data_IF_234925572079
#
_entry.id   IF_234925572079
#
_cell.length_a   1.000
_cell.length_b   1.000
_cell.length_c   1.000
_cell.angle_alpha   90.00
_cell.angle_beta   90.00
_cell.angle_gamma   90.00
#
_symmetry.space_group_name_H-M   'P 1'
#
loop_
_entity.id
_entity.type
_entity.pdbx_description
1 polymer ?
#
# COMPACT_ATOMS: atom_id res chain seq x y z
N UNK A 1 -5.02 42.07 6.74
CA UNK A 1 -4.22 41.50 7.01
C UNK A 1 -4.67 40.18 7.36
N UNK A 2 -4.85 39.59 6.50
CA UNK A 2 -6.00 38.09 6.47
C UNK A 2 -4.87 36.77 7.47
N UNK A 3 -5.37 36.42 8.35
CA UNK A 3 -4.40 35.49 9.26
C UNK A 3 -4.60 34.26 8.79
N UNK A 4 -4.17 33.50 8.06
CA UNK A 4 -4.20 32.15 7.77
C UNK A 4 -4.20 31.07 9.24
N UNK A 5 -5.36 30.45 9.37
CA UNK A 5 -5.03 29.26 10.23
C UNK A 5 -3.90 28.33 10.57
N UNK A 6 -3.20 28.07 11.09
CA UNK A 6 -2.49 26.85 11.34
C UNK A 6 -3.01 26.28 11.70
N UNK A 7 -3.43 25.39 10.93
CA UNK A 7 -3.75 23.89 10.90
C UNK A 7 -2.74 23.03 11.81
N UNK A 8 -2.93 22.46 12.53
CA UNK A 8 -2.22 21.34 13.33
C UNK A 8 -2.16 19.98 12.20
N UNK A 9 -0.94 19.47 12.28
CA UNK A 9 -0.42 18.45 11.69
C UNK A 9 -1.63 17.16 11.51
N UNK A 10 -2.15 16.76 10.68
CA UNK A 10 -3.32 15.56 10.64
C UNK A 10 -4.66 16.11 10.40
N UNK A 11 -5.20 17.38 9.85
CA UNK A 11 -6.43 17.31 9.94
C UNK A 11 -6.83 16.91 8.29
N UNK A 12 -6.22 17.25 7.47
CA UNK A 12 -6.49 16.86 5.85
C UNK A 12 -7.41 15.33 5.25
N UNK A 13 -8.47 15.44 4.73
CA UNK A 13 -9.32 14.45 4.69
C UNK A 13 -9.78 14.08 3.29
N UNK A 14 -9.11 13.58 2.38
CA UNK A 14 -8.89 13.38 1.17
C UNK A 14 -9.47 12.05 0.39
N UNK A 15 -10.19 12.20 -0.42
CA UNK A 15 -10.87 11.22 -1.29
C UNK A 15 -9.60 10.51 -2.21
N UNK A 16 -9.64 9.55 -3.17
CA UNK A 16 -8.45 8.83 -3.46
C UNK A 16 -8.63 10.27 -5.14
N UNK A 17 -9.85 10.88 -5.62
CA UNK A 17 -9.39 11.77 -6.76
C UNK A 17 -9.07 12.55 -6.10
N UNK A 18 -9.12 13.26 -4.48
CA UNK A 18 -8.41 14.67 -4.42
C UNK A 18 -7.35 14.27 -3.98
N UNK A 19 -6.80 13.33 -3.96
CA UNK A 19 -5.57 12.50 -3.30
C UNK A 19 -4.89 13.05 -4.56
N UNK A 20 -5.15 12.54 -5.77
CA UNK A 20 -4.91 12.29 -7.35
C UNK A 20 -4.70 13.75 -7.80
N UNK A 21 -4.68 14.81 -7.23
CA UNK A 21 -4.27 15.97 -8.02
C UNK A 21 -3.07 16.47 -7.40
N UNK A 22 -2.39 15.92 -6.04
CA UNK A 22 -1.03 15.82 -5.65
C UNK A 22 -0.05 15.37 -6.15
N UNK A 23 -0.01 14.89 -7.33
CA UNK A 23 0.64 14.09 -8.38
C UNK A 23 2.37 14.87 -8.67
N UNK A 24 2.18 16.27 -8.28
CA UNK A 24 3.61 17.14 -8.89
C UNK A 24 3.62 17.72 -10.00
N UNK A 25 3.03 17.06 -10.91
CA UNK A 25 2.58 17.77 -12.54
C UNK A 25 1.97 19.48 -11.77
N UNK A 26 1.59 20.25 -10.65
CA UNK A 26 1.62 21.27 -10.77
C UNK A 26 2.38 21.43 -9.54
N UNK A 27 3.28 22.88 -9.80
CA UNK A 27 4.92 23.25 -8.66
C UNK A 27 4.24 24.01 -7.94
N UNK A 28 2.94 24.71 -7.95
CA UNK A 28 2.67 25.32 -6.68
C UNK A 28 1.57 24.39 -5.59
N UNK A 29 1.28 23.56 -5.89
CA UNK A 29 0.85 22.95 -5.00
C UNK A 29 2.15 21.53 -4.28
N UNK A 30 1.05 21.28 -2.78
CA UNK A 30 2.02 20.08 -2.46
C UNK A 30 2.44 18.87 -3.06
N UNK A 31 2.76 17.59 -3.14
CA UNK A 31 3.09 16.43 -3.45
C UNK A 31 2.76 15.41 -2.46
N UNK A 32 1.99 14.93 -2.80
CA UNK A 32 1.53 13.48 -1.27
C UNK A 32 1.57 12.04 -2.01
N UNK A 33 1.52 11.27 -1.19
CA UNK A 33 1.49 10.12 -0.96
C UNK A 33 0.62 9.57 -0.19
N UNK A 34 -0.05 8.10 -0.09
CA UNK A 34 -0.85 7.97 1.15
C UNK A 34 -0.10 6.31 0.98
N UNK A 35 0.16 6.24 2.71
CA UNK A 35 0.89 4.91 3.03
C UNK A 35 -0.16 4.12 3.95
N UNK A 36 -1.23 3.04 3.70
CA UNK A 36 -2.29 2.70 4.65
C UNK A 36 -3.16 3.47 5.19
N UNK A 37 -3.75 4.91 3.76
CA UNK A 37 -4.81 5.26 4.17
C UNK A 37 -3.86 6.64 4.77
N UNK A 38 -2.94 7.00 5.30
CA UNK A 38 -2.44 8.16 6.05
C UNK A 38 -1.76 8.80 4.73
N UNK A 39 -1.95 10.31 4.79
CA UNK A 39 -1.40 11.29 3.66
C UNK A 39 0.05 11.62 4.21
N UNK A 40 0.78 11.59 3.54
CA UNK A 40 2.53 12.53 3.56
C UNK A 40 2.50 13.24 2.92
N UNK A 41 2.87 14.21 3.06
CA UNK A 41 3.74 15.31 2.26
C UNK A 41 5.22 15.11 2.20
N UNK A 42 5.23 14.86 1.02
CA UNK A 42 6.77 14.01 0.19
C UNK A 42 6.98 15.31 -0.62
N UNK A 43 6.98 16.83 -0.52
CA UNK A 43 7.32 17.73 -1.25
C UNK A 43 9.15 17.79 -1.10
N UNK A 44 9.63 17.45 0.50
CA UNK A 44 10.30 17.69 0.49
C UNK A 44 11.72 17.08 -0.36
N UNK A 45 10.91 15.15 -0.60
CA UNK A 45 11.27 14.68 -1.76
C UNK A 45 11.24 14.50 -3.26
N UNK A 46 11.20 15.47 -3.96
CA UNK A 46 10.35 15.93 -4.95
C UNK A 46 11.25 15.11 -5.90
N UNK A 47 12.45 15.16 -5.88
CA UNK A 47 13.91 14.31 -7.03
C UNK A 47 13.57 12.59 -6.70
N UNK A 48 12.54 12.42 -5.89
CA UNK A 48 12.06 11.30 -5.74
C UNK A 48 10.72 10.72 -6.19
N UNK A 49 9.70 11.90 -5.87
CA UNK A 49 8.52 11.40 -5.72
C UNK A 49 7.98 12.24 -7.35
N UNK A 50 8.07 13.39 -7.04
CA UNK A 50 8.32 14.61 -8.53
C UNK A 50 8.51 13.92 -9.88
N UNK A 51 7.96 14.95 -11.03
CA UNK A 51 8.12 14.06 -12.16
C UNK A 51 9.47 14.32 -12.64
N UNK A 52 9.42 12.42 -13.20
CA UNK A 52 11.21 12.04 -13.73
C UNK A 52 11.50 11.76 -12.41
N UNK A 53 11.59 11.45 -11.29
CA UNK A 53 11.50 10.49 -10.35
C UNK A 53 11.64 9.41 -10.56
N UNK A 54 12.51 8.18 -9.54
CA UNK A 54 12.43 6.77 -9.67
C UNK A 54 10.99 6.53 -8.97
N UNK A 55 10.06 7.02 -8.31
CA UNK A 55 8.96 7.26 -7.17
C UNK A 55 7.71 7.75 -7.84
N UNK A 56 7.86 8.91 -8.80
CA UNK A 56 6.84 9.44 -9.47
C UNK A 56 5.41 8.97 -9.71
N UNK A 57 5.19 7.82 -9.96
CA UNK A 57 4.11 6.94 -10.49
C UNK A 57 3.07 6.96 -8.69
N UNK A 58 3.73 6.95 -7.96
CA UNK A 58 3.65 6.41 -6.23
C UNK A 58 2.66 8.24 -6.24
N UNK A 59 3.17 9.32 -6.72
CA UNK A 59 2.58 10.75 -6.49
C UNK A 59 0.94 10.78 -6.47
N UNK A 60 0.43 11.36 -5.96
CA UNK A 60 -1.30 11.18 -5.90
C UNK A 60 -2.23 9.90 -5.20
N UNK A 61 -1.12 8.97 -4.37
CA UNK A 61 -1.72 7.71 -4.61
C UNK A 61 -1.50 7.33 -3.43
N UNK A 62 -1.89 5.88 -3.17
CA UNK A 62 -2.02 5.29 -1.97
C UNK A 62 -1.16 3.93 -2.12
N UNK A 63 0.15 4.14 -1.94
CA UNK A 63 1.09 3.21 -2.71
C UNK A 63 1.41 2.07 -1.36
N UNK A 64 0.35 1.65 -0.71
CA UNK A 64 0.59 0.97 0.31
C UNK A 64 1.20 -0.68 -0.23
N UNK A 65 0.10 -0.88 -1.02
CA UNK A 65 0.28 -2.10 -1.69
C UNK A 65 2.27 -2.52 -2.37
N UNK A 66 2.44 -1.22 -3.12
CA UNK A 66 3.86 -1.72 -3.88
C UNK A 66 4.87 -1.38 -2.56
N UNK A 67 5.00 -0.83 -1.36
CA UNK A 67 5.75 -0.72 -0.29
C UNK A 67 5.71 -2.30 -0.20
N UNK A 68 4.86 -2.83 1.09
CA UNK A 68 4.37 -4.13 0.90
C UNK A 68 5.30 -5.61 0.87
N UNK A 69 4.55 -5.29 -0.83
CA UNK A 69 5.42 -6.16 -1.56
C UNK A 69 6.67 -6.21 -2.64
N UNK A 70 7.20 -4.84 -1.91
CA UNK A 70 8.10 -3.90 -2.42
C UNK A 70 8.29 -4.22 -3.97
N UNK A 71 6.95 -4.41 -4.85
CA UNK A 71 6.66 -4.46 -6.18
C UNK A 71 6.70 -2.94 -6.54
N UNK A 72 7.48 -2.34 -7.29
CA UNK A 72 7.35 -1.11 -7.95
C UNK A 72 7.20 -0.91 -9.03
N UNK A 73 7.06 -1.96 -10.08
CA UNK A 73 6.82 -1.77 -11.14
C UNK A 73 5.25 -2.39 -11.53
N UNK A 74 4.65 -1.57 -12.59
CA UNK A 74 3.17 -2.12 -12.97
C UNK A 74 1.90 -1.08 -11.90
N UNK A 75 0.98 -0.35 -12.97
CA UNK A 75 0.04 -0.10 -12.27
C UNK A 75 -0.60 -0.67 -11.55
N UNK A 76 -0.90 -2.11 -11.58
CA UNK A 76 -1.93 -2.81 -10.89
C UNK A 76 -0.84 -3.06 -9.19
N UNK A 77 0.15 -2.73 -8.91
CA UNK A 77 0.76 -2.21 -7.55
C UNK A 77 0.75 -1.20 -6.95
N UNK A 78 0.27 0.28 -7.56
CA UNK A 78 0.20 1.40 -7.44
C UNK A 78 -1.48 1.93 -6.65
N UNK A 79 -1.64 0.92 -5.80
CA UNK A 79 -3.01 1.02 -4.95
C UNK A 79 -2.95 0.69 -3.27
N UNK A 80 -3.87 0.80 -2.64
CA UNK A 80 -4.16 0.86 -1.05
C UNK A 80 -4.52 -0.76 -1.17
N UNK A 81 -4.91 -1.84 -2.16
CA UNK A 81 -5.59 -3.18 -2.31
C UNK A 81 -4.70 -4.00 -1.75
N UNK A 82 -4.49 -4.31 -0.60
CA UNK A 82 -3.67 -5.33 -0.03
C UNK A 82 -4.64 -6.72 -0.17
N UNK A 83 -5.83 -7.04 -1.01
CA UNK A 83 -6.09 -8.39 -0.78
C UNK A 83 -5.05 -9.27 -1.82
N UNK A 84 -5.06 -10.60 -1.70
CA UNK A 84 -3.82 -11.35 -2.20
C UNK A 84 -2.60 -10.95 -1.27
N UNK A 85 -1.97 -10.04 -0.86
CA UNK A 85 -0.84 -9.76 -0.22
C UNK A 85 -0.44 -10.96 0.48
N UNK A 86 -1.34 -11.19 1.10
CA UNK A 86 -1.03 -12.41 2.49
C UNK A 86 -0.05 -13.39 1.17
N UNK A 87 -0.57 -14.33 0.23
CA UNK A 87 0.15 -15.02 -0.83
C UNK A 87 1.55 -15.00 -0.79
N UNK A 88 2.38 -13.53 -0.64
CA UNK A 88 3.64 -13.84 -0.42
C UNK A 88 4.41 -14.27 0.65
N UNK A 89 3.69 -14.26 1.65
CA UNK A 89 3.67 -14.98 3.16
C UNK A 89 3.53 -16.36 3.11
N UNK A 90 2.47 -16.85 2.39
CA UNK A 90 2.12 -18.77 2.58
C UNK A 90 3.32 -19.04 1.98
N UNK A 91 3.80 -20.39 3.18
CA UNK A 91 4.72 -21.11 2.62
C UNK A 91 4.58 -22.22 1.16
N UNK A 92 6.01 -21.93 0.45
CA UNK A 92 5.55 -22.86 -1.25
C UNK A 92 5.08 -24.45 -0.99
N UNK A 93 5.12 -24.74 -0.03
CA UNK A 93 4.67 -26.18 0.10
C UNK A 93 3.10 -26.17 -0.43
N UNK A 94 2.10 -25.28 -0.04
CA UNK A 94 1.32 -24.79 0.15
C UNK A 94 0.25 -25.10 -1.20
N UNK A 95 1.39 -24.60 -1.94
CA UNK A 95 1.16 -24.58 -3.68
C UNK A 95 1.18 -25.77 -4.00
N UNK A 96 1.83 -26.84 -4.24
CA UNK A 96 1.46 -28.35 -3.73
C UNK A 96 0.57 -29.02 -3.29
N UNK A 97 0.14 -28.07 -2.31
CA UNK A 97 -1.56 -28.96 -1.54
C UNK A 97 -2.25 -28.78 -2.14
N UNK A 98 -2.27 -27.44 -2.97
CA UNK A 98 -3.66 -27.09 -3.70
C UNK A 98 -3.52 -28.41 -4.81
N UNK A 99 -2.87 -28.77 -5.21
CA UNK A 99 -2.86 -29.85 -6.42
C UNK A 99 -2.99 -31.39 -5.84
N UNK A 100 -2.46 -31.01 -4.81
CA UNK A 100 -3.00 -32.48 -3.82
C UNK A 100 -4.66 -32.51 -3.32
N UNK A 101 -5.15 -31.32 -2.61
CA UNK A 101 -6.41 -31.36 -2.57
C UNK A 101 -6.94 -31.13 -3.76
N UNK A 102 -6.91 -30.93 -5.23
CA UNK A 102 -7.46 -31.14 -5.72
C UNK A 102 -7.34 -32.60 -6.41
N UNK A 103 -6.51 -32.98 -5.57
CA UNK A 103 -6.67 -34.73 -5.62
C UNK A 103 -6.90 -35.70 -4.62
N UNK A 104 -7.85 -34.71 -3.97
CA UNK A 104 -8.47 -35.34 -2.56
C UNK A 104 -7.61 -35.38 -1.45
N UNK A 105 -6.85 -34.82 -1.20
CA UNK A 105 -5.99 -35.01 0.18
C UNK A 105 -6.46 -34.25 1.44
N UNK A 106 -7.14 -34.35 2.02
CA UNK A 106 -7.15 -33.39 3.00
C UNK A 106 -6.25 -33.08 4.23
N UNK A 107 -5.34 -31.62 4.28
CA UNK A 107 -4.89 -31.24 5.73
C UNK A 107 -5.64 -29.96 6.37
N UNK A 108 -6.01 -29.87 7.53
CA UNK A 108 -7.03 -29.26 8.06
C UNK A 108 -6.33 -28.55 9.22
N UNK A 109 -5.24 -28.59 9.84
CA UNK A 109 -4.59 -27.61 10.63
C UNK A 109 -3.32 -26.81 10.49
N UNK A 110 -2.84 -27.70 10.20
CA UNK A 110 -1.61 -26.94 9.08
C UNK A 110 -2.08 -25.64 8.19
N UNK A 111 -2.70 -25.68 7.61
CA UNK A 111 -3.46 -24.51 6.95
C UNK A 111 -3.99 -23.71 7.22
N UNK A 112 -4.45 -23.53 8.50
CA UNK A 112 -5.39 -22.43 9.04
C UNK A 112 -4.11 -21.77 9.91
N UNK A 113 -2.96 -22.42 10.74
CA UNK A 113 -1.75 -21.56 11.16
C UNK A 113 -1.03 -20.59 10.23
N UNK A 114 -0.38 -21.45 8.96
CA UNK A 114 0.44 -20.98 7.95
C UNK A 114 -0.58 -19.87 7.37
N UNK A 115 -1.86 -19.76 7.16
CA UNK A 115 -2.86 -18.33 6.81
C UNK A 115 -2.26 -17.65 7.75
N UNK A 116 -2.56 -17.93 9.21
CA UNK A 116 -2.38 -16.88 10.49
C UNK A 116 -0.92 -16.35 10.22
N UNK A 117 0.03 -17.33 9.99
CA UNK A 117 1.24 -16.44 9.62
C UNK A 117 1.93 -16.05 8.80
N UNK A 118 0.94 -16.21 7.52
CA UNK A 118 0.99 -14.97 5.95
C UNK A 118 0.60 -14.35 6.80
N UNK A 119 -0.64 -13.96 7.62
CA UNK A 119 -1.46 -12.81 8.08
C UNK A 119 -0.52 -11.67 8.46
N UNK A 120 -0.14 -12.19 9.64
CA UNK A 120 1.32 -11.53 10.59
C UNK A 120 2.42 -11.26 9.67
N UNK A 121 2.92 -11.88 8.90
CA UNK A 121 3.78 -11.20 7.87
C UNK A 121 3.63 -10.25 6.88
N UNK A 122 1.99 -9.94 6.47
CA UNK A 122 1.52 -8.52 5.37
C UNK A 122 1.19 -7.40 7.18
N UNK A 123 1.17 -7.95 8.19
CA UNK A 123 0.86 -6.96 9.46
C UNK A 123 2.37 -6.63 9.64
N UNK A 124 3.24 -7.33 9.70
CA UNK A 124 4.69 -6.87 9.99
C UNK A 124 5.41 -6.08 8.91
N UNK A 125 5.48 -6.04 7.90
CA UNK A 125 5.94 -5.58 6.54
C UNK A 125 5.24 -4.36 6.44
N UNK A 126 3.63 -4.28 6.51
CA UNK A 126 2.84 -3.26 6.73
C UNK A 126 3.37 -2.01 7.89
N UNK A 127 3.51 -2.85 8.95
CA UNK A 127 3.58 -1.92 10.18
C UNK A 127 5.35 -1.25 10.02
N UNK A 128 6.21 -1.87 9.43
CA UNK A 128 7.50 -1.25 9.05
C UNK A 128 7.99 -0.23 8.05
N UNK A 129 6.74 0.06 7.38
CA UNK A 129 6.65 0.91 6.37
C UNK A 129 6.06 2.03 7.11
N UNK A 130 4.47 1.90 7.70
CA UNK A 130 4.21 2.65 8.65
C UNK A 130 4.86 3.64 9.48
N UNK A 131 5.50 2.44 10.05
CA UNK A 131 6.90 3.15 11.38
C UNK A 131 7.89 3.99 10.53
N UNK A 132 8.23 3.47 9.45
CA UNK A 132 9.54 4.16 8.27
C UNK A 132 8.81 5.67 8.02
N UNK A 133 7.34 5.89 7.17
CA UNK A 133 6.83 7.23 7.06
C UNK A 133 6.38 7.90 8.21
N UNK A 134 6.07 7.53 9.63
CA UNK A 134 5.48 8.31 10.18
C UNK A 134 6.61 8.52 11.27
N UNK A 135 7.34 7.35 11.80
CA UNK A 135 8.10 7.60 12.91
C UNK A 135 9.65 8.30 12.29
N UNK A 136 9.91 8.14 11.26
CA UNK A 136 11.36 8.90 10.73
C UNK A 136 11.23 10.24 10.61
N UNK A 137 10.25 11.09 11.02
CA UNK A 137 10.71 12.15 10.47
C UNK A 137 11.00 12.60 9.33
N UNK A 138 11.26 11.98 8.42
CA UNK A 138 11.38 12.01 7.03
C UNK A 138 10.34 12.90 6.55
N UNK A 139 9.01 12.47 6.25
CA UNK A 139 8.29 12.91 5.87
C UNK A 139 7.06 13.60 6.84
N UNK A 140 6.39 14.71 6.27
CA UNK A 140 5.12 15.31 7.45
C UNK A 140 3.92 14.70 7.02
N UNK A 141 3.22 14.11 8.25
CA UNK A 141 1.80 13.54 8.06
C UNK A 141 1.07 14.98 7.81
N UNK A 142 0.09 15.05 6.93
CA UNK A 142 -1.21 16.04 6.28
C UNK A 142 -2.28 15.58 6.93
N UNK A 143 -2.55 13.99 6.79
CA UNK A 143 -3.66 13.96 6.59
C UNK A 143 -4.21 12.26 6.75
N UNK A 144 -5.67 12.00 6.20
CA UNK A 144 -5.96 10.50 6.23
C UNK A 144 -6.95 10.71 4.35
N UNK A 145 -6.67 9.34 4.04
CA UNK A 145 -8.04 9.07 2.82
C UNK A 145 -8.90 8.51 3.31
N UNK A 146 -9.87 9.06 2.77
CA UNK A 146 -11.43 9.56 3.18
C UNK A 146 -12.11 7.86 1.72
N UNK A 147 -12.66 6.70 2.22
CA UNK A 147 -13.50 5.84 1.25
C UNK A 147 -14.24 5.39 2.07
N UNK A 148 -15.26 4.82 1.50
CA UNK A 148 -16.38 4.03 1.91
C UNK A 148 -16.16 2.68 1.43
N UNK A 149 -15.04 1.67 2.80
CA UNK A 149 -14.53 0.41 2.45
C UNK A 149 -15.53 -0.71 2.11
N UNK A 150 -17.07 -0.22 2.08
CA UNK A 150 -17.95 -1.52 1.98
C UNK A 150 -18.58 -1.06 0.18
N UNK A 151 -18.48 0.20 -0.28
CA UNK A 151 -19.09 0.29 -1.80
C UNK A 151 -17.97 0.20 -2.36
N UNK A 152 -16.41 0.16 -1.96
CA UNK A 152 -15.10 0.15 -2.46
C UNK A 152 -15.27 -1.40 -2.96
N UNK A 153 -14.89 -2.83 -1.92
CA UNK A 153 -15.31 -3.91 -2.01
C UNK A 153 -15.85 -4.36 -3.04
N UNK A 154 -17.40 -4.09 -3.05
CA UNK A 154 -18.15 -4.28 -4.01
C UNK A 154 -18.17 -3.86 -5.40
N UNK A 155 -17.65 -2.47 -5.57
CA UNK A 155 -17.36 -2.30 -6.53
C UNK A 155 -15.41 -2.02 -7.06
N UNK A 156 -14.73 -3.13 -6.45
CA UNK A 156 -13.68 -3.25 -7.06
C UNK A 156 -13.23 -4.22 -7.30
N UNK A 157 -12.65 -4.07 -8.66
CA UNK A 157 -11.70 -4.67 -9.60
C UNK A 157 -11.36 -6.37 -8.61
N UNK A 158 -11.07 -7.35 -9.31
CA UNK A 158 -9.83 -8.49 -9.15
C UNK A 158 -8.96 -7.92 -8.31
N UNK A 159 -8.76 -8.80 -7.22
CA UNK A 159 -7.30 -8.80 -6.28
C UNK A 159 -6.36 -8.61 -7.38
N UNK A 160 -5.38 -7.42 -7.10
CA UNK A 160 -4.21 -7.13 -7.86
C UNK A 160 -3.58 -8.36 -7.86
N UNK A 161 -2.52 -9.14 -9.14
CA UNK A 161 -1.66 -10.13 -9.01
C UNK A 161 -0.42 -9.84 -8.16
N UNK A 162 0.24 -10.63 -7.33
CA UNK A 162 1.32 -10.59 -6.99
C UNK A 162 2.54 -10.35 -8.14
N UNK A 163 3.48 -9.47 -7.80
CA UNK A 163 4.96 -9.41 -9.24
C UNK A 163 5.55 -10.53 -8.81
N UNK A 164 6.21 -11.13 -9.95
CA UNK A 164 7.23 -12.41 -10.04
C UNK A 164 8.36 -12.35 -8.74
N UNK A 165 8.80 -11.13 -8.42
CA UNK A 165 9.86 -10.63 -6.95
C UNK A 165 9.38 -11.21 -5.78
N UNK A 166 8.15 -10.87 -5.84
CA UNK A 166 7.26 -11.45 -4.26
C UNK A 166 6.97 -12.62 -4.39
N UNK A 167 6.59 -13.46 -5.08
CA UNK A 167 6.41 -14.74 -5.60
C UNK A 167 7.50 -15.50 -5.21
N UNK A 168 8.40 -15.04 -5.81
CA UNK A 168 9.63 -15.81 -5.46
C UNK A 168 10.26 -15.64 -4.24
N UNK A 169 10.15 -15.09 -3.34
CA UNK A 169 9.96 -14.65 -2.39
C UNK A 169 9.37 -15.11 -1.15
N UNK A 170 8.44 -16.32 -1.33
CA UNK A 170 7.64 -16.70 -0.79
C UNK A 170 8.65 -17.75 0.42
N UNK A 171 8.26 -18.08 1.53
CA UNK A 171 8.45 -19.06 2.38
C UNK A 171 8.60 -20.55 2.18
#
# INVERSE_FOLDING_TARGET
SSSSPSSAPGHLVLTDAQLARHDGSDPSIPLYIAINGTIYDVSSGRSFYGPGGPYAHFAGRDATRAWVTECFEGPEQWTHDMRGVHEMFMPKYMDETLEEAAAGKSADRRRVRDEEEAQKGVEKALKHWVDFFGGSGKYELVGKVERDQKAWEQAAPDPPKLCEKALKKKP
#
